data_IF_774751661637
#
_entry.id   IF_774751661637
#
_cell.length_a   1.000
_cell.length_b   1.000
_cell.length_c   1.000
_cell.angle_alpha   90.00
_cell.angle_beta   90.00
_cell.angle_gamma   90.00
#
_symmetry.space_group_name_H-M   'P 1'
#
loop_
_entity.id
_entity.type
_entity.pdbx_description
1 polymer ?
#
# COMPACT_ATOMS: atom_id res chain seq x y z
N UNK A 1 -29.94 83.71 46.24
CA UNK A 1 -31.31 83.66 46.13
C UNK A 1 -31.38 82.72 45.02
N UNK A 2 -32.38 81.57 45.31
CA UNK A 2 -33.56 80.82 44.43
C UNK A 2 -32.76 80.12 43.62
N UNK A 3 -32.84 79.02 43.63
CA UNK A 3 -33.51 77.85 42.48
C UNK A 3 -34.77 77.68 42.52
N UNK A 4 -35.70 77.30 41.56
CA UNK A 4 -35.74 76.21 41.16
C UNK A 4 -35.96 75.02 39.58
N UNK A 5 -35.75 74.07 39.53
CA UNK A 5 -37.12 72.93 39.08
C UNK A 5 -37.16 73.14 37.36
N UNK A 6 -36.68 72.30 36.59
CA UNK A 6 -37.75 70.99 36.09
C UNK A 6 -37.04 69.85 34.74
N UNK A 7 -36.01 69.12 35.48
CA UNK A 7 -36.87 67.55 35.88
C UNK A 7 -37.63 67.22 34.20
N UNK A 8 -36.66 66.72 33.44
CA UNK A 8 -37.08 65.17 32.78
C UNK A 8 -36.20 64.26 32.81
N UNK A 9 -36.10 63.29 33.28
CA UNK A 9 -35.39 61.69 33.34
C UNK A 9 -36.03 61.32 32.40
N UNK A 10 -35.22 60.16 31.53
CA UNK A 10 -35.64 59.22 30.77
C UNK A 10 -34.08 58.79 29.82
N UNK A 11 -33.18 57.99 30.38
CA UNK A 11 -33.30 56.65 30.44
C UNK A 11 -33.05 56.02 28.87
N UNK A 12 -31.91 55.41 28.72
CA UNK A 12 -31.85 54.27 27.74
C UNK A 12 -31.12 54.39 26.34
N UNK A 13 -30.16 53.35 26.60
CA UNK A 13 -29.86 52.78 24.99
C UNK A 13 -28.28 53.56 24.42
N UNK A 14 -27.46 53.09 24.96
CA UNK A 14 -26.28 53.27 24.36
C UNK A 14 -26.25 51.91 23.38
N UNK A 15 -25.87 52.07 21.95
CA UNK A 15 -26.03 50.89 21.11
C UNK A 15 -24.50 51.27 20.89
N UNK A 16 -23.56 49.94 21.12
CA UNK A 16 -22.21 50.32 21.12
C UNK A 16 -22.40 49.03 20.03
N UNK A 17 -22.66 49.63 18.21
CA UNK A 17 -22.13 48.97 17.62
C UNK A 17 -20.67 48.09 16.98
N UNK A 18 -20.74 46.48 17.95
CA UNK A 18 -19.64 45.64 17.77
C UNK A 18 -19.83 45.51 17.02
N UNK A 19 -18.87 45.35 15.53
CA UNK A 19 -18.60 44.74 14.49
C UNK A 19 -18.10 43.24 14.79
N UNK A 20 -19.68 42.34 14.55
CA UNK A 20 -19.77 41.02 14.21
C UNK A 20 -19.12 40.71 13.27
N UNK A 21 -17.67 40.66 13.00
CA UNK A 21 -17.00 39.75 11.84
C UNK A 21 -16.96 38.68 12.89
N UNK A 22 -18.30 37.72 12.45
CA UNK A 22 -18.17 35.95 12.89
C UNK A 22 -16.64 35.45 12.82
N UNK A 23 -15.65 36.00 13.31
CA UNK A 23 -14.27 34.80 13.61
C UNK A 23 -15.14 33.58 13.98
N UNK A 24 -14.68 32.84 13.09
CA UNK A 24 -15.34 31.30 13.37
C UNK A 24 -14.03 30.85 14.35
N UNK A 25 -14.53 30.85 15.70
CA UNK A 25 -13.77 30.76 16.65
C UNK A 25 -12.79 29.47 16.41
N UNK A 26 -11.50 29.45 15.79
CA UNK A 26 -10.44 28.47 16.13
C UNK A 26 -10.72 27.47 17.26
N UNK A 27 -11.44 26.81 17.66
CA UNK A 27 -11.29 25.64 18.36
C UNK A 27 -10.34 24.67 17.89
N UNK A 28 -8.79 24.94 17.81
CA UNK A 28 -8.13 24.36 17.32
C UNK A 28 -7.46 23.78 18.93
N UNK A 29 -7.99 22.74 18.67
CA UNK A 29 -7.78 21.81 20.53
C UNK A 29 -6.18 21.89 20.25
N UNK A 30 -5.17 21.60 20.87
CA UNK A 30 -3.55 20.78 21.00
C UNK A 30 -3.38 19.82 20.86
N UNK A 31 -3.53 19.46 19.44
CA UNK A 31 -3.84 17.54 19.05
C UNK A 31 -2.18 17.54 19.61
N UNK A 32 -1.76 16.80 20.45
CA UNK A 32 -0.53 16.69 20.32
C UNK A 32 0.29 15.66 18.99
N UNK A 33 -0.57 14.80 18.54
CA UNK A 33 -0.23 13.92 17.46
C UNK A 33 -0.47 15.26 16.22
N UNK A 34 0.25 15.06 15.04
CA UNK A 34 0.24 15.84 14.07
C UNK A 34 -0.91 15.20 12.73
N UNK A 35 -2.25 15.82 12.16
CA UNK A 35 -2.83 15.00 11.11
C UNK A 35 -1.22 14.92 10.06
N UNK A 36 -1.51 14.06 9.24
CA UNK A 36 -0.72 13.47 8.34
C UNK A 36 -1.71 13.49 6.94
N UNK A 37 -0.62 13.60 5.68
CA UNK A 37 -0.96 13.29 4.06
C UNK A 37 0.19 12.42 4.03
N UNK A 38 -0.86 11.46 3.55
CA UNK A 38 0.14 10.63 2.79
C UNK A 38 0.18 10.73 0.92
N UNK A 39 1.17 11.29 0.18
CA UNK A 39 1.04 11.08 -0.98
C UNK A 39 2.01 9.74 -1.70
N UNK A 40 1.27 9.56 -2.13
CA UNK A 40 1.44 7.86 -3.06
C UNK A 40 1.77 8.41 -4.97
N UNK A 41 2.73 7.64 -4.84
CA UNK A 41 3.19 7.27 -6.12
C UNK A 41 2.70 5.93 -6.97
N UNK A 42 2.35 5.31 -7.51
CA UNK A 42 2.23 4.23 -8.05
C UNK A 42 3.27 4.35 -9.24
N UNK A 43 3.63 3.20 -9.00
CA UNK A 43 4.99 2.44 -10.64
C UNK A 43 4.05 1.89 -11.08
N UNK A 44 3.30 1.36 -10.86
CA UNK A 44 2.53 0.18 -12.39
C UNK A 44 1.07 0.71 -12.80
N UNK A 45 0.95 0.93 -13.79
CA UNK A 45 -0.38 1.96 -14.84
C UNK A 45 -1.95 0.61 -14.26
N UNK A 46 -1.56 -0.50 -14.04
CA UNK A 46 -2.24 -1.39 -13.63
C UNK A 46 -2.89 -1.21 -11.86
N UNK A 47 -2.28 -0.11 -11.31
CA UNK A 47 -2.65 -0.10 -9.92
C UNK A 47 -3.11 1.37 -9.59
N UNK A 48 -3.47 1.73 -11.05
CA UNK A 48 -3.87 3.20 -10.63
C UNK A 48 -5.47 3.46 -10.35
N UNK A 49 -5.45 4.33 -9.35
CA UNK A 49 -6.49 4.26 -8.51
C UNK A 49 -7.57 5.37 -9.05
N UNK A 50 -8.77 4.97 -9.85
CA UNK A 50 -9.43 5.88 -10.73
C UNK A 50 -8.98 6.63 -12.27
N UNK A 51 -7.87 5.81 -12.24
CA UNK A 51 -6.73 6.68 -13.08
C UNK A 51 -5.94 7.76 -12.67
N UNK A 52 -5.59 7.49 -11.59
CA UNK A 52 -4.61 8.38 -11.44
C UNK A 52 -3.56 7.36 -10.66
N UNK A 53 -2.31 7.50 -11.17
CA UNK A 53 -0.95 7.42 -10.67
C UNK A 53 -0.71 8.31 -9.21
N UNK A 54 -0.79 8.92 -9.10
CA UNK A 54 -0.63 10.37 -8.04
C UNK A 54 -1.45 10.78 -7.31
N UNK A 55 -1.49 10.23 -6.19
CA UNK A 55 -3.05 11.40 -5.50
C UNK A 55 -2.57 10.70 -3.47
N UNK A 56 -3.19 12.12 -3.32
CA UNK A 56 -2.92 12.38 -1.88
C UNK A 56 -4.13 11.86 -0.58
N UNK A 57 -4.24 10.93 0.28
CA UNK A 57 -4.70 10.86 1.30
C UNK A 57 -4.27 11.72 2.57
N UNK A 58 -5.45 12.63 3.64
CA UNK A 58 -5.64 13.36 4.59
C UNK A 58 -6.18 12.37 5.36
N UNK A 59 -5.24 12.17 7.15
CA UNK A 59 -5.42 11.19 8.31
C UNK A 59 -5.19 12.08 8.77
N UNK A 60 -6.54 12.17 10.29
CA UNK A 60 -6.47 12.85 11.59
C UNK A 60 -6.51 11.82 12.46
N UNK A 61 -5.28 11.95 13.91
CA UNK A 61 -5.55 11.26 14.29
C UNK A 61 -6.22 11.14 15.69
N UNK A 62 -6.88 9.64 16.16
CA UNK A 62 -8.12 9.70 16.88
C UNK A 62 -7.02 8.75 18.12
N UNK A 63 -5.87 9.76 18.87
CA UNK A 63 -5.14 8.85 19.97
C UNK A 63 -6.21 8.53 21.40
N UNK A 64 -5.93 7.25 21.85
CA UNK A 64 -5.97 6.93 23.31
C UNK A 64 -5.84 7.90 24.61
N UNK A 65 -6.58 7.99 25.75
CA UNK A 65 -6.23 8.80 26.82
C UNK A 65 -5.03 8.72 26.92
N UNK A 66 -4.41 7.20 27.14
CA UNK A 66 -3.03 7.22 27.62
C UNK A 66 -1.75 7.23 26.71
N UNK A 67 -2.33 7.75 25.35
CA UNK A 67 -1.51 7.73 24.52
C UNK A 67 -0.62 6.38 23.26
N UNK A 68 -1.36 5.12 24.09
CA UNK A 68 -0.62 3.95 23.58
C UNK A 68 -1.55 3.22 22.54
N UNK A 69 -2.78 3.78 21.76
CA UNK A 69 -3.46 3.31 21.08
C UNK A 69 -3.68 4.53 19.87
N UNK A 70 -3.35 4.49 18.77
CA UNK A 70 -3.75 5.16 17.40
C UNK A 70 -4.54 4.91 16.26
N UNK A 71 -5.72 5.23 16.27
CA UNK A 71 -6.14 4.90 15.10
C UNK A 71 -6.38 6.56 14.11
N UNK A 72 -5.88 6.33 12.48
CA UNK A 72 -6.61 7.28 12.28
C UNK A 72 -7.52 7.44 11.10
N UNK A 73 -8.55 8.54 11.45
CA UNK A 73 -9.79 8.79 10.17
C UNK A 73 -9.12 9.26 9.27
N UNK A 74 -9.67 8.86 8.03
CA UNK A 74 -8.83 9.25 6.76
C UNK A 74 -10.06 9.85 5.65
N UNK A 75 -9.83 10.59 5.00
CA UNK A 75 -10.25 11.16 3.87
C UNK A 75 -9.62 11.22 2.39
N UNK A 76 -10.31 10.79 1.44
CA UNK A 76 -9.79 11.32 0.02
C UNK A 76 -10.55 11.15 -1.51
N UNK A 77 -10.53 11.84 -1.74
CA UNK A 77 -10.82 12.34 -3.32
C UNK A 77 -10.67 11.92 -4.47
N UNK A 78 -11.52 11.20 -5.64
CA UNK A 78 -10.81 11.22 -6.50
C UNK A 78 -11.70 11.23 -7.67
N UNK A 79 -11.25 12.11 -8.80
CA UNK A 79 -12.25 11.81 -9.70
C UNK A 79 -12.19 10.99 -11.21
N UNK A 80 -13.03 10.45 -11.33
CA UNK A 80 -13.14 10.36 -12.44
C UNK A 80 -14.18 10.22 -13.95
N UNK A 81 -13.44 11.28 -14.83
CA UNK A 81 -14.59 11.85 -15.85
C UNK A 81 -15.38 12.80 -14.81
N UNK A 82 -16.57 13.28 -14.82
CA UNK A 82 -17.83 13.64 -14.36
C UNK A 82 -18.15 13.28 -12.82
N UNK A 83 -17.42 11.93 -12.53
CA UNK A 83 -18.10 11.26 -11.55
C UNK A 83 -17.03 12.12 -10.28
N UNK A 84 -17.56 11.72 -8.95
CA UNK A 84 -16.32 12.58 -7.66
C UNK A 84 -16.56 11.02 -6.51
N UNK A 85 -15.57 10.88 -6.48
CA UNK A 85 -15.16 9.26 -5.60
C UNK A 85 -14.54 9.80 -4.03
N UNK A 86 -15.35 10.28 -2.78
CA UNK A 86 -14.49 10.13 -1.91
C UNK A 86 -14.85 9.24 -1.22
N UNK A 87 -13.62 9.00 -0.90
CA UNK A 87 -13.48 7.48 0.32
C UNK A 87 -13.53 8.23 1.92
N UNK A 88 -13.66 7.44 2.98
CA UNK A 88 -13.72 8.49 3.91
C UNK A 88 -13.83 6.75 4.95
N UNK A 89 -13.09 7.14 5.91
CA UNK A 89 -12.90 6.08 7.09
C UNK A 89 -13.11 7.21 8.48
N UNK A 90 -14.30 6.72 9.45
CA UNK A 90 -14.22 7.70 10.57
C UNK A 90 -14.77 6.26 11.57
N UNK A 91 -14.02 6.28 12.81
CA UNK A 91 -14.28 5.32 14.18
C UNK A 91 -14.37 3.88 13.36
N UNK A 92 -13.03 3.71 12.65
CA UNK A 92 -12.87 2.65 11.77
C UNK A 92 -13.83 1.57 11.12
N UNK A 93 -14.87 2.78 10.66
CA UNK A 93 -15.95 2.39 9.70
C UNK A 93 -15.71 2.83 7.94
N UNK A 94 -14.75 2.22 7.21
CA UNK A 94 -14.77 2.47 5.67
C UNK A 94 -15.95 2.78 4.97
N UNK A 95 -16.13 4.18 4.60
CA UNK A 95 -17.10 4.21 2.61
C UNK A 95 -16.63 4.75 2.06
N UNK A 96 -17.22 4.20 0.51
CA UNK A 96 -17.03 5.28 -0.80
C UNK A 96 -18.34 5.83 -1.16
N UNK A 97 -18.28 6.94 -1.06
CA UNK A 97 -19.69 8.04 -1.66
C UNK A 97 -18.85 8.43 -3.16
N UNK A 98 -20.37 8.50 -3.72
CA UNK A 98 -20.03 8.68 -5.22
C UNK A 98 -21.18 10.07 -5.75
N UNK A 99 -20.66 11.16 -6.30
CA UNK A 99 -21.81 12.22 -6.82
C UNK A 99 -21.22 12.59 -8.00
N UNK A 100 -21.83 13.20 -8.56
CA UNK A 100 -21.64 13.80 -10.31
C UNK A 100 -21.81 15.17 -10.23
N UNK A 101 -20.61 15.72 -10.87
CA UNK A 101 -20.12 17.23 -10.93
C UNK A 101 -21.20 17.76 -11.65
N UNK A 102 -22.31 17.16 -12.30
CA UNK A 102 -22.92 17.78 -13.20
C UNK A 102 -24.43 18.18 -12.06
N UNK A 103 -24.98 17.42 -10.96
CA UNK A 103 -25.89 17.36 -10.15
C UNK A 103 -25.49 17.68 -8.75
N UNK A 104 -24.89 18.63 -8.74
CA UNK A 104 -24.95 19.07 -7.00
C UNK A 104 -25.62 19.19 -6.03
N UNK A 105 -26.93 18.89 -6.71
CA UNK A 105 -28.00 18.78 -5.74
C UNK A 105 -28.80 17.25 -5.31
N UNK A 106 -28.18 16.26 -6.10
CA UNK A 106 -28.50 14.64 -6.13
C UNK A 106 -27.68 14.53 -4.71
N UNK A 107 -28.42 13.78 -3.76
CA UNK A 107 -27.55 12.89 -2.52
C UNK A 107 -26.95 11.90 -2.93
N UNK A 108 -25.43 11.56 -2.46
CA UNK A 108 -24.72 11.07 -3.13
C UNK A 108 -25.03 9.58 -2.46
N UNK A 109 -24.66 8.46 -3.47
CA UNK A 109 -24.89 7.07 -3.12
C UNK A 109 -23.40 6.46 -2.67
N UNK A 110 -23.78 5.83 -1.38
CA UNK A 110 -22.75 4.94 -0.26
C UNK A 110 -23.13 4.08 -0.94
N UNK A 111 -21.65 3.69 -0.68
CA UNK A 111 -20.98 2.13 -0.59
C UNK A 111 -20.04 1.48 0.78
N UNK A 112 -20.76 0.98 1.79
CA UNK A 112 -19.39 0.26 2.73
C UNK A 112 -18.48 -0.54 1.61
N UNK A 113 -17.43 -0.17 2.64
CA UNK A 113 -16.43 -1.66 2.27
C UNK A 113 -16.18 -2.46 3.48
N UNK A 114 -15.58 -3.69 2.91
CA UNK A 114 -15.72 -4.69 3.57
C UNK A 114 -14.59 -4.54 4.36
N UNK A 115 -13.34 -4.02 3.42
CA UNK A 115 -11.89 -3.93 4.45
C UNK A 115 -11.26 -2.70 4.13
N UNK A 116 -10.38 -2.05 4.75
CA UNK A 116 -9.81 -0.89 3.83
C UNK A 116 -8.86 -0.63 2.73
N UNK A 117 -8.54 -2.36 2.42
CA UNK A 117 -7.42 -2.05 1.34
C UNK A 117 -8.24 -2.61 -0.26
N UNK A 118 -9.71 -2.29 -0.03
CA UNK A 118 -10.40 -3.04 -1.01
C UNK A 118 -10.30 -2.20 -2.48
N UNK A 119 -9.68 -0.43 -2.53
CA UNK A 119 -9.82 0.23 -3.05
C UNK A 119 -8.80 1.31 -3.25
N UNK A 120 -8.50 1.46 -1.81
CA UNK A 120 -7.52 2.20 -1.83
C UNK A 120 -6.39 1.71 -1.07
N UNK A 121 -5.06 2.23 -0.60
CA UNK A 121 -4.10 2.01 0.02
C UNK A 121 -4.14 1.96 1.63
N UNK A 122 -3.99 0.95 2.63
CA UNK A 122 -4.75 1.05 3.71
C UNK A 122 -3.79 2.04 4.89
N UNK A 123 -4.39 3.42 4.97
CA UNK A 123 -3.88 4.47 5.70
C UNK A 123 -3.21 3.46 7.09
N UNK A 124 -4.31 2.74 7.78
CA UNK A 124 -4.41 2.43 9.14
C UNK A 124 -3.23 0.68 9.35
N UNK A 125 -3.18 0.73 8.09
CA UNK A 125 -2.06 -0.71 8.10
C UNK A 125 -0.95 -0.16 7.74
N UNK A 126 -0.86 1.39 6.96
CA UNK A 126 0.82 1.44 6.68
C UNK A 126 0.92 2.51 8.09
N UNK A 127 0.23 2.77 8.81
CA UNK A 127 0.47 3.54 10.45
C UNK A 127 0.86 1.90 11.03
N UNK A 128 0.41 0.85 11.18
CA UNK A 128 0.97 -0.01 12.11
C UNK A 128 1.79 -0.77 11.75
N UNK A 129 2.52 0.27 10.20
CA UNK A 129 3.99 -0.80 9.57
C UNK A 129 4.90 0.24 10.52
N UNK A 130 4.33 1.50 9.93
CA UNK A 130 5.18 2.39 10.88
C UNK A 130 5.38 2.16 12.49
N UNK A 131 4.40 1.76 13.06
CA UNK A 131 4.77 1.53 14.16
C UNK A 131 5.59 0.16 15.10
N UNK A 132 5.82 -0.53 13.37
CA UNK A 132 6.31 -1.91 13.74
C UNK A 132 7.82 -1.74 13.20
N UNK A 133 8.90 -0.48 12.78
CA UNK A 133 9.57 -0.23 12.31
C UNK A 133 10.61 -0.76 12.89
N UNK A 134 11.21 -1.44 12.35
CA UNK A 134 12.78 -1.72 12.66
C UNK A 134 13.97 -1.11 11.93
N UNK A 135 15.08 -0.68 12.80
CA UNK A 135 15.63 0.27 12.73
C UNK A 135 17.00 -0.52 11.75
N UNK A 136 17.59 -0.26 10.94
CA UNK A 136 18.46 -0.98 9.98
C UNK A 136 19.70 -0.06 10.31
N UNK A 137 21.10 -0.92 9.59
CA UNK A 137 22.21 -0.48 9.96
C UNK A 137 22.31 0.03 8.53
N UNK A 138 22.76 1.56 8.64
CA UNK A 138 23.11 2.64 7.22
C UNK A 138 24.02 1.96 6.50
N UNK A 139 23.85 0.45 5.50
CA UNK A 139 24.59 0.07 4.18
C UNK A 139 25.60 1.61 3.58
N UNK A 140 26.96 1.37 3.73
CA UNK A 140 27.29 2.58 3.12
C UNK A 140 27.66 2.89 1.60
N UNK A 141 25.85 2.36 0.66
CA UNK A 141 25.74 2.31 -0.63
C UNK A 141 24.80 3.24 -0.61
N UNK A 142 24.74 4.10 -1.39
CA UNK A 142 23.89 5.27 -1.80
C UNK A 142 22.25 4.80 -1.98
N UNK A 143 21.63 3.50 -2.05
CA UNK A 143 21.05 2.32 -2.91
C UNK A 143 19.61 3.28 -2.39
N UNK A 144 19.04 3.89 -1.27
CA UNK A 144 17.37 4.33 -0.64
C UNK A 144 18.00 5.74 -0.38
N UNK A 145 18.66 6.94 -1.00
CA UNK A 145 18.87 7.96 -1.16
C UNK A 145 18.46 8.61 0.30
N UNK A 146 18.50 7.77 1.44
CA UNK A 146 18.60 8.27 2.61
C UNK A 146 19.67 8.61 3.33
N UNK A 147 20.54 9.72 2.80
CA UNK A 147 21.92 10.23 3.24
C UNK A 147 22.07 10.84 4.30
N UNK A 148 21.25 12.02 4.58
CA UNK A 148 20.66 12.42 5.86
C UNK A 148 19.66 11.72 6.84
N UNK A 149 19.25 10.72 6.90
CA UNK A 149 17.72 10.20 7.60
C UNK A 149 18.72 8.90 8.43
N UNK A 150 17.61 8.54 9.28
CA UNK A 150 17.81 7.01 9.40
C UNK A 150 16.71 6.16 9.03
N UNK A 151 17.11 5.16 9.00
CA UNK A 151 16.76 4.02 7.58
C UNK A 151 16.32 2.84 8.54
N UNK A 152 15.14 2.37 8.05
CA UNK A 152 13.78 1.23 9.04
C UNK A 152 13.20 0.33 7.19
N UNK A 153 13.45 -1.06 8.11
CA UNK A 153 12.23 -1.66 7.99
C UNK A 153 11.20 -1.74 7.65
N UNK A 154 10.01 -1.90 7.08
CA UNK A 154 8.67 -1.69 7.21
C UNK A 154 8.07 -2.74 6.46
N UNK A 155 7.24 -3.56 7.09
CA UNK A 155 6.07 -4.48 6.88
C UNK A 155 4.47 -3.97 6.28
N UNK A 156 4.19 -3.80 5.14
CA UNK A 156 2.70 -3.41 5.20
C UNK A 156 1.82 -4.34 4.66
N UNK A 157 1.15 -5.14 5.15
CA UNK A 157 0.03 -6.24 4.84
C UNK A 157 1.06 -7.12 3.81
N UNK A 158 2.43 -7.39 4.23
CA UNK A 158 3.10 -8.50 3.66
C UNK A 158 3.65 -7.97 3.02
N UNK A 159 3.80 -6.36 2.54
CA UNK A 159 4.99 -6.06 1.10
C UNK A 159 5.74 -5.07 1.99
N UNK A 160 6.92 -5.51 1.57
CA UNK A 160 8.41 -4.82 2.28
C UNK A 160 8.71 -3.27 1.76
N UNK A 161 8.73 -2.37 2.59
CA UNK A 161 9.42 -0.98 2.06
C UNK A 161 10.63 -0.41 2.97
N UNK A 162 11.20 0.00 2.40
CA UNK A 162 12.26 0.85 2.93
C UNK A 162 11.83 2.33 3.82
N UNK A 163 11.88 2.78 4.71
CA UNK A 163 11.56 3.47 5.51
C UNK A 163 12.64 4.96 5.53
N UNK A 164 12.69 5.72 4.83
CA UNK A 164 13.34 6.96 5.30
C UNK A 164 13.15 7.56 5.96
N UNK A 165 13.82 8.32 7.58
CA UNK A 165 13.10 9.32 8.21
C UNK A 165 14.60 10.56 8.04
N UNK A 166 13.80 11.55 7.72
CA UNK A 166 15.00 12.57 7.77
C UNK A 166 14.64 13.66 9.57
N UNK A 167 15.55 14.18 9.52
CA UNK A 167 15.51 14.56 10.79
C UNK A 167 14.25 15.70 11.18
N UNK A 168 13.72 16.21 10.53
CA UNK A 168 13.00 17.45 10.19
C UNK A 168 11.91 17.20 8.96
N UNK A 169 10.67 16.84 9.09
CA UNK A 169 9.75 16.87 8.43
C UNK A 169 9.19 15.56 7.52
N UNK A 170 10.28 15.35 6.93
CA UNK A 170 9.76 14.01 5.61
C UNK A 170 10.03 12.82 6.07
N UNK A 171 8.61 11.48 5.87
CA UNK A 171 8.66 10.36 6.37
C UNK A 171 8.63 10.13 4.45
N UNK A 172 9.77 9.39 4.01
CA UNK A 172 9.61 8.12 2.86
C UNK A 172 9.68 7.10 3.14
N UNK A 173 8.49 6.21 2.50
CA UNK A 173 8.53 4.80 2.19
C UNK A 173 8.59 4.53 0.98
N UNK A 174 9.70 4.01 0.78
CA UNK A 174 10.14 3.28 -0.74
C UNK A 174 9.96 1.16 -0.76
N UNK A 175 8.81 1.11 -1.81
CA UNK A 175 8.50 0.02 -2.33
C UNK A 175 8.48 -0.31 -3.58
N UNK A 176 8.36 -1.84 -4.57
CA UNK A 176 8.35 -1.75 -5.50
C UNK A 176 7.50 -1.21 -6.56
N UNK A 177 6.69 -1.72 -5.99
CA UNK A 177 5.03 -0.92 -6.44
C UNK A 177 4.72 0.79 -6.72
N UNK A 178 5.15 0.95 -5.32
CA UNK A 178 4.63 2.13 -4.98
C UNK A 178 5.76 3.15 -4.16
N UNK A 179 5.37 4.14 -4.23
CA UNK A 179 6.05 5.12 -3.24
C UNK A 179 5.07 6.09 -2.30
N UNK A 180 5.71 6.25 -1.08
CA UNK A 180 4.64 6.73 -0.06
C UNK A 180 5.36 7.75 0.30
N UNK A 181 5.39 9.26 0.51
CA UNK A 181 5.37 10.19 1.34
C UNK A 181 4.45 11.13 2.25
N UNK A 182 4.75 10.66 3.08
CA UNK A 182 4.38 11.28 4.79
C UNK A 182 4.41 12.38 4.92
N UNK A 183 3.87 13.74 4.85
CA UNK A 183 3.83 14.98 5.46
C UNK A 183 3.79 14.93 6.37
N UNK A 184 3.34 15.85 7.55
CA UNK A 184 3.06 16.47 8.82
C UNK A 184 2.62 17.65 8.69
N UNK A 185 1.08 17.45 8.89
CA UNK A 185 0.10 19.05 8.92
C UNK A 185 0.40 19.78 10.05
N UNK A 186 0.40 20.99 10.22
CA UNK A 186 0.34 21.95 11.15
C UNK A 186 -1.43 21.96 12.04
N UNK A 187 -1.92 21.84 11.42
CA UNK A 187 -4.14 21.61 11.44
C UNK A 187 -4.13 20.20 11.31
N UNK A 188 -5.09 20.06 11.95
CA UNK A 188 -5.82 18.76 11.48
C UNK A 188 -6.75 19.38 10.11
N UNK A 189 -7.32 18.60 10.06
CA UNK A 189 -7.98 18.51 8.57
C UNK A 189 -9.38 18.27 9.01
N UNK A 190 -10.75 19.14 8.32
CA UNK A 190 -11.90 18.83 8.40
C UNK A 190 -12.60 17.65 7.55
N UNK A 191 -12.30 16.63 8.75
CA UNK A 191 -13.00 15.37 8.14
C UNK A 191 -14.50 15.23 8.63
N UNK A 192 -15.64 15.57 7.74
CA UNK A 192 -16.67 15.16 8.33
C UNK A 192 -17.38 13.82 9.05
N UNK A 193 -18.18 14.15 9.88
CA UNK A 193 -18.51 12.59 10.82
C UNK A 193 -19.89 12.46 9.85
N UNK A 194 -19.70 10.99 10.67
CA UNK A 194 -20.74 10.16 9.69
C UNK A 194 -21.97 10.28 9.86
N UNK A 195 -23.15 10.58 8.64
CA UNK A 195 -24.22 10.66 8.63
C UNK A 195 -25.17 9.70 8.61
N UNK A 196 -26.51 9.72 8.74
CA UNK A 196 -27.06 8.15 9.23
C UNK A 196 -26.94 7.58 8.13
N UNK A 197 -27.08 7.51 6.66
CA UNK A 197 -26.78 6.42 5.86
C UNK A 197 -25.60 5.52 6.20
N UNK A 198 -24.32 6.62 6.50
CA UNK A 198 -22.98 5.67 6.12
C UNK A 198 -23.38 5.07 8.23
N UNK A 199 -23.94 4.69 8.63
CA UNK A 199 -24.08 4.65 9.99
C UNK A 199 -24.34 2.98 10.08
N UNK A 200 -25.13 2.62 8.81
CA UNK A 200 -25.04 1.54 8.36
C UNK A 200 -24.05 0.49 7.88
N UNK A 201 -22.98 1.00 8.11
CA UNK A 201 -21.54 0.24 8.00
C UNK A 201 -20.95 -0.49 8.81
N UNK A 202 -20.42 -1.66 8.53
CA UNK A 202 -19.97 -1.99 9.82
C UNK A 202 -18.17 -1.40 9.98
N UNK A 203 -17.40 -1.56 11.30
CA UNK A 203 -16.40 -1.18 11.71
C UNK A 203 -15.36 -2.33 11.06
N UNK A 204 -14.34 -2.00 10.26
CA UNK A 204 -13.53 -2.89 9.20
C UNK A 204 -12.07 -3.04 9.80
N UNK A 205 -11.71 -1.65 10.86
CA UNK A 205 -10.72 -1.44 11.03
C UNK A 205 -10.33 -1.07 12.77
N UNK A 206 -9.30 -1.29 13.49
CA UNK A 206 -9.08 -1.30 14.75
C UNK A 206 -7.72 -0.19 15.27
N UNK A 207 -7.66 0.32 15.91
CA UNK A 207 -7.00 0.93 16.62
C UNK A 207 -5.00 0.06 16.49
N UNK A 208 -4.42 0.64 16.32
CA UNK A 208 -3.01 0.05 16.35
C UNK A 208 -2.31 0.51 17.94
N UNK A 209 -1.38 -0.47 18.30
CA UNK A 209 -0.56 0.07 19.30
C UNK A 209 0.45 0.93 18.89
N UNK A 210 0.80 1.92 20.05
CA UNK A 210 1.95 2.83 19.72
C UNK A 210 3.34 2.65 20.20
N UNK A 211 4.36 2.04 18.88
CA UNK A 211 5.24 1.55 19.79
C UNK A 211 6.36 3.16 20.04
N UNK A 212 7.66 3.12 21.08
CA UNK A 212 8.61 4.40 21.04
C UNK A 212 8.88 4.67 19.42
N UNK A 213 9.33 3.82 18.68
CA UNK A 213 9.97 4.29 17.50
C UNK A 213 8.54 4.88 16.77
N UNK A 214 7.27 4.39 16.42
CA UNK A 214 6.23 4.36 15.78
C UNK A 214 5.68 6.13 16.30
N UNK A 215 5.35 6.13 17.70
CA UNK A 215 5.36 7.41 18.29
C UNK A 215 6.05 8.59 17.54
N UNK A 216 7.79 8.34 17.82
CA UNK A 216 8.61 9.57 17.29
C UNK A 216 8.57 9.65 15.53
N UNK A 217 8.32 8.50 14.88
CA UNK A 217 7.86 8.84 13.53
C UNK A 217 6.69 9.26 12.90
N UNK A 218 5.60 8.86 13.94
CA UNK A 218 4.35 9.63 13.71
C UNK A 218 3.75 10.56 13.66
N UNK A 219 5.15 11.66 15.00
CA UNK A 219 4.67 12.89 15.30
C UNK A 219 5.99 13.57 14.91
N UNK A 220 6.68 13.23 13.95
CA UNK A 220 8.22 13.89 13.99
C UNK A 220 8.94 14.08 14.83
N UNK A 221 8.58 13.24 15.99
CA UNK A 221 9.56 13.62 17.07
C UNK A 221 11.16 13.14 16.94
N UNK A 222 12.01 13.55 17.36
CA UNK A 222 13.46 12.96 17.60
C UNK A 222 13.73 11.56 18.42
N UNK A 223 14.33 10.58 17.33
CA UNK A 223 14.52 9.40 18.03
C UNK A 223 15.24 9.45 19.02
N UNK A 224 14.99 9.25 20.31
CA UNK A 224 15.93 9.78 21.39
C UNK A 224 16.87 8.40 21.02
N UNK A 225 18.26 9.17 20.71
CA UNK A 225 19.46 8.22 20.27
C UNK A 225 19.64 7.69 21.75
N UNK A 226 19.39 6.12 22.26
CA UNK A 226 19.99 4.94 23.26
C UNK A 226 20.88 4.46 21.79
N UNK A 227 22.15 4.57 22.12
CA UNK A 227 23.34 3.54 21.63
C UNK A 227 22.79 2.65 20.66
N UNK A 228 23.44 3.26 19.52
CA UNK A 228 23.59 2.41 18.24
C UNK A 228 24.33 1.32 18.32
N UNK A 229 23.66 -0.40 18.97
CA UNK A 229 24.17 -1.54 19.15
C UNK A 229 23.32 -2.40 18.82
N UNK A 230 22.96 -2.57 16.99
CA UNK A 230 22.31 -3.52 16.50
C UNK A 230 23.31 -4.68 15.91
N UNK A 231 23.65 -5.71 16.11
CA UNK A 231 24.06 -6.89 15.99
C UNK A 231 24.08 -7.13 14.01
N UNK A 232 25.37 -6.69 13.39
CA UNK A 232 24.69 -7.36 11.94
C UNK A 232 24.64 -8.36 11.46
N UNK A 233 23.14 -8.90 11.18
CA UNK A 233 22.54 -9.69 10.31
C UNK A 233 22.27 -9.80 9.30
N UNK A 234 23.56 -10.82 8.06
CA UNK A 234 23.38 -10.64 6.90
C UNK A 234 23.16 -9.26 5.99
N UNK A 235 24.24 -9.36 5.19
CA UNK A 235 24.59 -8.05 4.04
C UNK A 235 23.30 -8.23 2.71
N UNK A 236 22.41 -7.19 2.75
CA UNK A 236 21.15 -7.53 1.96
C UNK A 236 21.49 -6.01 0.90
N UNK A 237 22.58 -6.21 0.24
CA UNK A 237 22.62 -5.31 -1.06
C UNK A 237 21.57 -5.48 -1.80
N UNK A 238 20.64 -3.74 -1.61
CA UNK A 238 19.34 -3.63 -2.45
C UNK A 238 19.47 -2.43 -3.31
N UNK A 239 18.91 -2.43 -4.27
CA UNK A 239 19.19 -2.39 -5.62
C UNK A 239 18.34 -0.90 -6.08
N UNK A 240 19.59 0.21 -6.65
CA UNK A 240 18.44 1.14 -7.04
C UNK A 240 19.26 1.65 -8.52
N UNK A 241 17.91 1.73 -9.69
CA UNK A 241 18.28 2.03 -10.84
C UNK A 241 18.37 3.58 -10.92
N UNK A 242 19.08 4.00 -12.23
CA UNK A 242 19.87 5.38 -12.50
C UNK A 242 18.84 5.90 -13.59
N UNK A 243 17.53 6.39 -13.64
CA UNK A 243 17.52 7.81 -13.97
C UNK A 243 17.08 7.76 -15.50
N UNK A 244 16.34 8.80 -15.71
CA UNK A 244 15.83 9.65 -17.15
C UNK A 244 16.53 9.99 -17.78
N UNK A 245 16.73 9.63 -19.17
CA UNK A 245 16.23 10.48 -20.36
C UNK A 245 17.60 11.97 -20.43
N UNK A 246 18.04 11.80 -21.56
CA UNK A 246 18.42 13.19 -22.91
C UNK A 246 19.14 12.58 -23.88
N UNK A 247 18.83 12.28 -25.30
CA UNK A 247 18.83 12.86 -26.29
C UNK A 247 20.62 13.17 -26.94
N UNK A 248 21.33 12.23 -27.58
CA UNK A 248 21.52 12.37 -29.48
C UNK A 248 23.24 12.99 -29.13
N UNK A 249 23.43 12.23 -29.81
CA UNK A 249 24.50 12.34 -31.24
C UNK A 249 26.05 11.77 -30.70
N UNK A 250 26.79 10.95 -31.36
CA UNK A 250 27.82 10.40 -31.84
C UNK A 250 28.83 9.91 -31.77
N UNK A 251 29.31 8.91 -32.37
CA UNK A 251 30.59 7.83 -32.45
C UNK A 251 32.15 8.18 -31.64
N UNK A 252 32.39 7.70 -31.10
CA UNK A 252 33.30 6.82 -30.81
C UNK A 252 34.97 6.36 -30.14
N UNK A 253 35.04 4.89 -30.07
CA UNK A 253 36.35 4.50 -29.21
C UNK A 253 35.78 3.99 -27.94
N UNK A 254 35.81 3.23 -27.66
CA UNK A 254 36.50 2.01 -26.49
C UNK A 254 35.44 1.99 -25.18
N UNK A 255 34.91 0.79 -24.84
CA UNK A 255 35.05 0.27 -23.96
C UNK A 255 33.85 -0.56 -23.67
N UNK A 256 34.23 -2.13 -23.13
CA UNK A 256 32.88 -3.30 -23.14
C UNK A 256 32.48 -2.93 -21.36
N UNK A 257 31.34 -2.36 -21.49
CA UNK A 257 30.31 -2.38 -20.80
C UNK A 257 29.04 -3.06 -20.75
N UNK A 258 28.28 -3.84 -20.35
CA UNK A 258 26.62 -4.84 -20.39
C UNK A 258 26.04 -4.14 -19.72
N UNK A 259 25.33 -2.89 -20.19
CA UNK A 259 24.05 -2.52 -19.18
C UNK A 259 23.01 -3.11 -19.50
N UNK A 260 22.63 -3.91 -18.67
CA UNK A 260 21.29 -4.45 -18.50
C UNK A 260 20.60 -5.27 -16.90
N UNK A 261 20.77 -4.17 -16.02
CA UNK A 261 20.51 -4.21 -14.52
C UNK A 261 18.74 -5.18 -14.66
N UNK A 262 18.32 -6.14 -14.97
CA UNK A 262 17.22 -7.32 -14.39
C UNK A 262 17.41 -7.91 -13.02
N UNK A 263 16.43 -7.84 -12.35
CA UNK A 263 16.52 -8.96 -10.85
C UNK A 263 17.21 -9.65 -11.50
N UNK A 264 18.32 -10.42 -11.15
CA UNK A 264 18.97 -11.99 -11.24
C UNK A 264 18.79 -13.21 -10.46
N UNK A 265 18.55 -14.01 -10.70
CA UNK A 265 18.29 -15.37 -9.63
C UNK A 265 19.47 -15.38 -9.31
N UNK A 266 19.36 -15.36 -7.86
CA UNK A 266 20.45 -15.58 -6.77
C UNK A 266 20.46 -17.17 -6.31
N UNK A 267 20.22 -17.79 -6.86
CA UNK A 267 20.37 -19.37 -7.46
C UNK A 267 20.66 -20.03 -8.22
N UNK A 268 21.32 -21.55 -8.63
CA UNK A 268 21.19 -22.14 -9.46
C UNK A 268 19.44 -22.16 -10.50
N UNK A 269 19.74 -21.27 -11.94
CA UNK A 269 18.37 -21.13 -12.59
C UNK A 269 17.95 -22.53 -12.67
N UNK A 270 16.77 -23.04 -12.64
CA UNK A 270 15.61 -23.91 -12.93
C UNK A 270 14.65 -24.29 -13.74
N UNK A 271 14.04 -25.47 -14.53
CA UNK A 271 13.03 -25.44 -15.40
C UNK A 271 11.67 -25.19 -14.64
N UNK A 272 11.02 -24.01 -14.49
CA UNK A 272 10.10 -23.90 -14.21
C UNK A 272 8.27 -24.10 -14.60
N UNK A 273 7.24 -24.58 -14.07
CA UNK A 273 6.04 -24.72 -14.60
C UNK A 273 5.16 -24.35 -13.87
N UNK A 274 3.91 -23.55 -14.19
CA UNK A 274 3.04 -22.61 -14.22
C UNK A 274 1.77 -23.49 -14.30
N UNK A 275 1.04 -23.40 -13.09
CA UNK A 275 0.11 -24.82 -12.93
C UNK A 275 -1.21 -23.52 -12.85
N UNK A 276 -2.10 -23.63 -13.23
CA UNK A 276 -3.64 -22.29 -13.18
C UNK A 276 -4.45 -22.89 -12.27
N UNK A 277 -5.41 -22.08 -11.85
CA UNK A 277 -6.18 -22.46 -11.12
C UNK A 277 -7.46 -22.86 -11.90
N UNK A 278 -8.84 -22.50 -10.78
CA UNK A 278 -10.10 -22.97 -11.57
C UNK A 278 -10.45 -21.72 -12.87
N UNK A 279 -11.26 -22.65 -13.98
CA UNK A 279 -11.90 -21.34 -14.78
C UNK A 279 -11.55 -21.62 -16.15
N UNK A 280 -10.68 -22.50 -16.47
CA UNK A 280 -10.26 -23.05 -17.62
C UNK A 280 -10.98 -24.12 -18.26
N UNK A 281 -11.69 -24.43 -19.45
CA UNK A 281 -12.12 -25.62 -20.15
C UNK A 281 -11.33 -26.64 -21.13
N UNK A 282 -10.59 -25.62 -21.36
CA UNK A 282 -9.72 -26.15 -22.83
C UNK A 282 -8.45 -27.11 -21.87
N UNK A 283 -8.03 -27.93 -22.55
CA UNK A 283 -7.16 -28.85 -22.18
C UNK A 283 -5.79 -28.93 -22.96
N UNK A 284 -4.92 -29.17 -23.03
CA UNK A 284 -3.82 -29.44 -24.15
C UNK A 284 -3.06 -30.50 -23.58
N UNK A 285 -2.33 -31.24 -24.58
CA UNK A 285 -2.03 -32.40 -24.19
C UNK A 285 -0.27 -32.61 -23.56
N UNK A 286 0.08 -31.46 -23.76
CA UNK A 286 1.71 -31.12 -23.70
C UNK A 286 1.54 -29.65 -22.49
N UNK A 287 2.73 -29.48 -21.72
CA UNK A 287 3.41 -28.17 -21.34
C UNK A 287 2.71 -27.39 -22.43
N UNK A 288 2.87 -26.08 -22.56
CA UNK A 288 2.70 -24.67 -23.44
C UNK A 288 3.93 -23.53 -23.14
N UNK A 289 4.40 -23.44 -23.83
CA UNK A 289 5.53 -22.21 -23.87
C UNK A 289 5.04 -20.55 -23.43
N UNK A 290 3.34 -20.76 -23.57
CA UNK A 290 2.85 -19.58 -23.13
C UNK A 290 1.20 -19.86 -23.07
N UNK A 291 0.72 -19.11 -21.94
CA UNK A 291 -0.59 -19.36 -21.59
C UNK A 291 -1.19 -17.65 -21.16
N UNK A 292 -2.07 -17.67 -22.07
CA UNK A 292 -2.78 -16.49 -21.80
C UNK A 292 -3.15 -16.10 -20.37
N UNK A 293 -3.79 -16.96 -19.56
CA UNK A 293 -3.83 -16.97 -18.23
C UNK A 293 -2.91 -16.11 -16.84
N UNK A 294 -1.73 -16.43 -17.34
CA UNK A 294 -0.56 -15.70 -16.63
C UNK A 294 -0.14 -14.53 -17.23
N UNK A 295 -0.87 -14.00 -18.28
CA UNK A 295 -0.32 -12.77 -19.03
C UNK A 295 0.91 -12.73 -20.01
N UNK A 296 1.39 -12.30 -20.90
CA UNK A 296 2.45 -12.16 -22.07
C UNK A 296 3.69 -11.71 -21.46
N UNK A 297 3.37 -11.07 -20.36
CA UNK A 297 4.97 -10.22 -20.03
C UNK A 297 5.69 -11.51 -18.83
N UNK A 298 4.92 -12.16 -18.64
CA UNK A 298 5.64 -13.15 -17.76
C UNK A 298 7.09 -14.06 -17.84
N UNK A 299 7.28 -14.10 -19.09
CA UNK A 299 8.28 -14.76 -19.25
C UNK A 299 9.64 -14.03 -19.19
N UNK A 300 9.32 -12.52 -19.42
CA UNK A 300 10.72 -11.48 -19.40
C UNK A 300 10.50 -11.49 -18.07
N UNK A 301 9.72 -12.03 -16.86
CA UNK A 301 10.19 -11.72 -15.36
C UNK A 301 10.78 -12.64 -14.32
N UNK A 302 10.74 -13.86 -15.10
CA UNK A 302 11.17 -14.99 -14.28
C UNK A 302 12.84 -15.36 -14.26
N UNK A 303 13.50 -14.58 -13.78
CA UNK A 303 15.60 -14.57 -14.16
C UNK A 303 16.02 -15.95 -12.98
N UNK A 304 14.93 -16.54 -12.21
CA UNK A 304 15.17 -17.99 -11.59
C UNK A 304 15.10 -19.25 -12.65
N UNK A 305 13.96 -18.70 -13.78
CA UNK A 305 13.81 -20.12 -14.10
C UNK A 305 15.00 -20.50 -15.68
N UNK A 306 15.25 -21.24 -15.79
CA UNK A 306 15.81 -21.75 -17.16
C UNK A 306 15.20 -21.95 -18.10
N UNK A 307 13.66 -22.49 -17.50
CA UNK A 307 12.88 -22.37 -19.10
C UNK A 307 11.40 -22.20 -17.91
N UNK A 308 10.52 -21.78 -18.62
CA UNK A 308 9.19 -21.52 -18.41
C UNK A 308 8.27 -22.19 -19.27
N UNK A 309 7.57 -23.25 -18.67
CA UNK A 309 6.43 -24.06 -19.12
C UNK A 309 4.89 -23.74 -18.05
N UNK A 310 3.95 -23.57 -19.11
CA UNK A 310 2.27 -23.47 -18.70
C UNK A 310 1.74 -25.45 -18.88
N UNK A 311 1.13 -25.83 -17.36
CA UNK A 311 0.02 -26.67 -17.97
C UNK A 311 -1.47 -26.52 -17.87
N UNK A 312 -1.84 -26.03 -18.99
CA UNK A 312 -3.43 -26.17 -20.11
C UNK A 312 -3.82 -27.17 -19.63
N UNK A 313 -4.21 -27.38 -18.20
CA UNK A 313 -5.66 -28.04 -17.75
C UNK A 313 -7.25 -28.09 -17.97
N UNK A 314 -8.51 -28.68 -18.12
CA UNK A 314 -9.95 -28.48 -17.66
C UNK A 314 -9.96 -28.39 -16.63
N UNK A 315 -9.72 -27.35 -15.92
CA UNK A 315 -10.40 -27.07 -14.83
C UNK A 315 -11.51 -27.17 -14.32
N UNK A 316 -12.56 -26.54 -15.35
CA UNK A 316 -14.34 -25.95 -15.03
C UNK A 316 -14.73 -27.45 -15.34
N UNK A 317 -14.26 -28.83 -16.04
CA UNK A 317 -14.63 -30.19 -15.80
C UNK A 317 -14.37 -30.89 -14.73
N UNK A 318 -13.01 -31.04 -14.46
CA UNK A 318 -12.18 -31.73 -13.24
C UNK A 318 -12.18 -30.50 -12.24
N UNK A 319 -12.84 -31.16 -10.76
CA UNK A 319 -12.39 -30.32 -9.97
C UNK A 319 -11.10 -31.11 -9.08
N UNK A 320 -10.45 -29.77 -8.35
CA UNK A 320 -9.30 -30.38 -7.67
C UNK A 320 -9.37 -31.92 -6.66
N UNK A 321 -10.01 -32.42 -6.61
CA UNK A 321 -10.65 -33.63 -5.54
C UNK A 321 -10.64 -34.92 -6.62
N UNK A 322 -10.70 -34.48 -7.90
CA UNK A 322 -10.14 -35.48 -9.26
C UNK A 322 -9.25 -35.96 -9.42
N UNK A 323 -8.89 -37.46 -9.25
CA UNK A 323 -7.47 -38.31 -8.77
C UNK A 323 -6.96 -38.20 -10.64
N UNK A 324 -8.22 -38.20 -11.13
CA UNK A 324 -7.29 -38.17 -12.91
C UNK A 324 -6.61 -36.93 -12.93
N UNK A 325 -7.21 -35.73 -12.63
CA UNK A 325 -6.84 -34.50 -12.56
C UNK A 325 -5.52 -34.30 -11.51
N UNK A 326 -5.35 -34.55 -10.28
CA UNK A 326 -4.05 -34.45 -9.75
C UNK A 326 -3.00 -35.45 -10.21
N UNK A 327 -3.44 -36.69 -11.47
CA UNK A 327 -2.49 -37.61 -11.78
C UNK A 327 -1.72 -36.56 -12.91
N UNK A 328 -2.83 -36.11 -13.80
CA UNK A 328 -2.50 -35.18 -14.94
C UNK A 328 -1.01 -34.00 -14.42
N UNK A 329 -1.64 -33.38 -13.41
CA UNK A 329 -0.64 -32.15 -12.83
C UNK A 329 0.58 -32.97 -13.03
N UNK A 330 0.95 -33.76 -12.12
CA UNK A 330 1.88 -34.57 -11.21
C UNK A 330 2.56 -34.78 -12.83
N UNK A 331 2.32 -35.42 -13.68
CA UNK A 331 2.64 -36.00 -15.46
C UNK A 331 3.16 -34.61 -16.09
N UNK A 332 2.68 -33.72 -15.69
CA UNK A 332 3.08 -32.20 -16.64
C UNK A 332 4.18 -31.66 -15.58
N UNK A 333 4.33 -31.70 -14.48
CA UNK A 333 5.23 -31.27 -13.46
C UNK A 333 6.72 -31.89 -13.85
N UNK A 334 6.19 -33.74 -13.93
CA UNK A 334 7.64 -34.14 -14.16
C UNK A 334 8.21 -34.29 -15.38
N UNK A 335 7.37 -34.01 -16.63
CA UNK A 335 7.74 -33.37 -17.65
C UNK A 335 8.88 -32.59 -17.89
N UNK A 336 8.90 -31.44 -16.98
CA UNK A 336 9.52 -30.24 -16.98
C UNK A 336 11.00 -30.27 -16.81
N UNK A 337 11.72 -31.69 -15.77
CA UNK A 337 12.72 -31.55 -15.66
C UNK A 337 13.51 -32.83 -15.91
N UNK A 338 14.09 -32.85 -16.93
CA UNK A 338 15.06 -34.14 -17.47
C UNK A 338 15.94 -34.95 -16.24
N UNK A 339 16.09 -34.38 -15.05
CA UNK A 339 16.49 -34.61 -13.77
C UNK A 339 15.70 -35.37 -12.78
N UNK A 340 14.01 -35.16 -12.81
CA UNK A 340 12.96 -36.18 -12.30
C UNK A 340 13.19 -37.13 -12.69
N UNK A 341 12.19 -38.00 -11.81
CA UNK A 341 12.10 -39.14 -11.73
C UNK A 341 10.88 -39.70 -11.59
N UNK A 342 10.39 -40.85 -11.75
CA UNK A 342 8.60 -41.30 -11.27
C UNK A 342 8.37 -40.68 -10.00
N UNK A 343 9.03 -40.60 -9.64
CA UNK A 343 8.56 -40.60 -8.02
C UNK A 343 9.22 -39.26 -7.24
N UNK A 344 10.14 -38.24 -8.18
CA UNK A 344 10.74 -37.33 -7.54
C UNK A 344 10.69 -35.93 -8.36
N UNK A 345 10.31 -34.81 -7.88
CA UNK A 345 10.43 -33.91 -8.56
C UNK A 345 12.07 -33.45 -8.02
N UNK A 346 12.71 -33.08 -9.54
CA UNK A 346 14.22 -32.87 -9.26
C UNK A 346 14.47 -31.54 -9.84
N UNK A 347 14.98 -30.57 -9.15
CA UNK A 347 15.52 -29.29 -9.73
C UNK A 347 14.90 -28.21 -10.65
N UNK A 348 13.13 -28.52 -10.00
CA UNK A 348 12.10 -27.46 -10.71
C UNK A 348 11.58 -26.91 -9.22
N UNK A 349 11.07 -25.36 -10.23
CA UNK A 349 10.17 -24.20 -9.19
C UNK A 349 9.13 -24.79 -9.86
N UNK A 350 7.98 -25.07 -8.96
CA UNK A 350 6.83 -25.24 -9.24
C UNK A 350 5.87 -23.72 -8.88
N UNK A 351 4.88 -22.98 -9.66
CA UNK A 351 4.47 -21.81 -9.09
C UNK A 351 2.70 -22.75 -9.39
N UNK A 352 2.05 -22.05 -8.66
CA UNK A 352 0.66 -22.62 -8.77
C UNK A 352 -0.06 -21.38 -8.53
N UNK A 353 -1.05 -21.11 -8.60
CA UNK A 353 -2.16 -20.39 -8.52
C UNK A 353 -3.93 -20.40 -7.90
N UNK A 354 -4.44 -20.26 -6.94
CA UNK A 354 -5.58 -21.07 -6.27
C UNK A 354 -5.73 -22.43 -6.58
N UNK A 355 -6.70 -22.77 -7.33
CA UNK A 355 -6.99 -24.47 -7.10
C UNK A 355 -6.10 -25.25 -7.86
N UNK A 356 -4.91 -24.31 -8.25
CA UNK A 356 -3.67 -25.23 -8.96
C UNK A 356 -3.12 -25.45 -7.65
N UNK A 357 -3.21 -25.14 -6.52
CA UNK A 357 -2.34 -25.33 -5.38
C UNK A 357 -2.69 -26.80 -4.41
N UNK A 358 -4.02 -26.40 -4.45
CA UNK A 358 -4.71 -27.83 -4.13
C UNK A 358 -4.52 -29.56 -5.23
N UNK A 359 -4.76 -29.29 -6.22
CA UNK A 359 -4.04 -30.57 -7.15
C UNK A 359 -2.76 -30.69 -6.92
N UNK A 360 -1.52 -29.33 -6.92
CA UNK A 360 -0.55 -30.02 -6.64
C UNK A 360 -0.30 -30.31 -5.26
N UNK A 361 -0.68 -29.80 -3.86
CA UNK A 361 -0.33 -30.41 -2.65
C UNK A 361 -0.87 -32.10 -2.20
N UNK A 362 -2.17 -31.97 -2.56
CA UNK A 362 -2.93 -33.56 -2.72
C UNK A 362 -2.15 -34.36 -3.32
N UNK A 363 -1.30 -34.44 -4.49
CA UNK A 363 -0.67 -35.20 -5.18
C UNK A 363 0.63 -35.27 -4.53
N UNK A 364 1.91 -34.15 -3.74
CA UNK A 364 2.51 -34.74 -2.95
C UNK A 364 2.12 -35.24 -1.63
N UNK A 365 1.04 -35.19 -1.18
CA UNK A 365 0.66 -36.26 0.10
C UNK A 365 0.25 -37.56 -0.51
N UNK A 366 -0.11 -37.53 -1.81
CA UNK A 366 -0.16 -39.10 -1.71
C UNK A 366 0.51 -39.95 -2.42
N UNK A 367 1.97 -39.52 -2.78
CA UNK A 367 3.31 -39.69 -3.46
C UNK A 367 4.17 -40.52 -2.01
N UNK A 368 4.00 -39.19 -1.35
CA UNK A 368 5.01 -39.34 0.25
C UNK A 368 4.58 -39.52 1.79
N UNK A 369 3.46 -39.71 1.54
CA UNK A 369 2.39 -39.97 3.17
C UNK A 369 2.26 -41.39 2.50
#
# INVERSE_FOLDING_TARGET
MASPLLWVAMASATWLLLSAVSSAALNAKPTTWPALRFNFTLKRSSMNIYGNSDFSMLANPVVSDNGDKVLYDVFATFQQGQTIHNYTLVDGVAFMSRSSLDDSTATPTVSCLDSESDIVPPINSIVTGINEATAMAASGSDATGCTTGSLFEVLINGIDFSLCASRLDDLQLYGDDMNIEVEYLDTQVEILPRDEVSAECKTTVSPSSVTSVGKSLLTGQLLSSSERNLKAEFDFTFWSDGSKDSSQHSESRSGDHPDKHGCSCKSTPRPCIFIHGLGVKQETPHNEDSFSYWGDDLIGHTPCCSSVKFAHLNTVNNTWTSKTQQEKVCNRVLAVSNTSTKAVITDTIVVTHSMGNLMFAVWIRARFG
#
